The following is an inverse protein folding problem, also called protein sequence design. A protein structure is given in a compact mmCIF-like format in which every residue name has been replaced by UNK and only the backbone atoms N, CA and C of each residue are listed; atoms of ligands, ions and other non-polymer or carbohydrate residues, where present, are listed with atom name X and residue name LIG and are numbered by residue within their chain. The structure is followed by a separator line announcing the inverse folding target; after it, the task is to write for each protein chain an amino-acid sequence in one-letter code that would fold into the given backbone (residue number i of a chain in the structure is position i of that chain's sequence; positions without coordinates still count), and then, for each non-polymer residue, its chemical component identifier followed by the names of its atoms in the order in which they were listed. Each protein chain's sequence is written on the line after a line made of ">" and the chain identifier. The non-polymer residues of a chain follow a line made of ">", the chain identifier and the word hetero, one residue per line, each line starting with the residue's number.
data_IF_117882120292
#
_entry.id   IF_117882120292
#
_cell.length_a   1.000
_cell.length_b   1.000
_cell.length_c   1.000
_cell.angle_alpha   90.00
_cell.angle_beta   90.00
_cell.angle_gamma   90.00
#
_symmetry.space_group_name_H-M   'P 1'
#
loop_
_entity.id
_entity.type
_entity.pdbx_description
1 polymer ?
#
# COMPACT_ATOMS: atom_id res chain seq x y z
N UNK A 1 -42.21 73.97 37.78
CA UNK A 1 -41.61 72.50 37.67
C UNK A 1 -42.27 71.34 37.72
N UNK A 2 -42.87 70.75 37.25
CA UNK A 2 -43.90 69.62 36.51
C UNK A 2 -42.83 68.29 36.63
N UNK A 3 -43.20 67.54 37.57
CA UNK A 3 -42.71 66.24 37.56
C UNK A 3 -43.70 65.29 36.97
N UNK A 4 -43.49 64.82 35.87
CA UNK A 4 -44.45 63.60 35.56
C UNK A 4 -43.81 62.08 36.02
N UNK A 5 -44.10 61.70 36.95
CA UNK A 5 -44.57 60.42 37.19
C UNK A 5 -45.03 59.01 35.87
N UNK A 6 -43.92 58.63 35.81
CA UNK A 6 -44.35 57.21 34.47
C UNK A 6 -44.68 56.09 35.00
N UNK A 7 -45.62 55.50 34.88
CA UNK A 7 -46.36 53.83 35.01
C UNK A 7 -45.59 52.82 34.56
N UNK A 8 -44.50 53.33 33.95
CA UNK A 8 -44.28 52.15 33.37
C UNK A 8 -42.70 51.17 33.83
N UNK A 9 -42.85 51.30 35.20
CA UNK A 9 -41.71 50.50 35.48
C UNK A 9 -42.63 49.16 36.45
N UNK A 10 -43.93 49.23 36.82
CA UNK A 10 -44.78 47.56 37.00
C UNK A 10 -44.92 46.95 35.72
N UNK A 11 -44.74 47.27 34.44
CA UNK A 11 -44.97 46.04 33.82
C UNK A 11 -43.67 44.93 33.44
N UNK A 12 -43.10 45.69 34.20
CA UNK A 12 -41.61 44.95 33.57
C UNK A 12 -41.11 43.78 34.68
N UNK A 13 -41.99 43.81 36.17
CA UNK A 13 -41.41 42.54 37.14
C UNK A 13 -42.42 41.24 37.00
N UNK A 14 -43.89 41.90 36.28
CA UNK A 14 -44.98 40.91 35.89
C UNK A 14 -44.51 40.09 34.89
N UNK A 15 -43.93 40.50 33.74
CA UNK A 15 -43.30 39.26 32.76
C UNK A 15 -42.17 38.59 33.10
N UNK A 16 -41.30 38.38 34.44
CA UNK A 16 -40.12 37.72 34.79
C UNK A 16 -40.48 36.83 35.77
N UNK A 17 -41.74 36.75 35.97
CA UNK A 17 -42.22 35.31 37.02
C UNK A 17 -42.81 34.45 36.50
N UNK A 18 -43.29 34.28 34.94
CA UNK A 18 -43.73 33.16 34.49
C UNK A 18 -42.79 32.09 33.50
N UNK A 19 -41.73 32.49 33.76
CA UNK A 19 -40.16 31.83 32.94
C UNK A 19 -39.59 30.60 33.83
N UNK A 20 -40.00 30.12 34.32
CA UNK A 20 -38.94 29.24 35.62
C UNK A 20 -40.44 27.95 36.12
N UNK A 21 -40.84 27.46 35.10
CA UNK A 21 -41.86 26.01 35.09
C UNK A 21 -41.78 25.37 33.71
N UNK A 22 -40.62 25.82 33.20
CA UNK A 22 -40.45 24.66 31.89
C UNK A 22 -38.85 23.48 32.36
N UNK A 23 -38.64 22.97 32.90
CA UNK A 23 -37.69 22.28 33.30
C UNK A 23 -38.47 20.80 33.60
N UNK A 24 -37.82 19.77 32.19
CA UNK A 24 -38.37 18.46 32.63
C UNK A 24 -39.67 18.04 31.79
N UNK A 25 -38.67 18.49 30.46
CA UNK A 25 -39.39 17.27 29.35
C UNK A 25 -38.14 16.17 29.52
N UNK A 26 -38.26 15.27 29.20
CA UNK A 26 -37.05 14.25 28.76
C UNK A 26 -37.16 14.70 26.94
N UNK A 27 -35.52 15.19 26.75
CA UNK A 27 -35.05 15.97 25.58
C UNK A 27 -35.08 14.33 24.83
N UNK A 28 -36.22 14.29 23.57
CA UNK A 28 -35.47 13.41 22.68
C UNK A 28 -34.18 13.48 22.44
N UNK A 29 -33.95 12.02 22.75
CA UNK A 29 -32.43 11.60 22.02
C UNK A 29 -32.54 11.35 20.48
N UNK A 30 -32.13 12.59 20.03
CA UNK A 30 -31.95 12.77 18.53
C UNK A 30 -30.61 11.45 18.09
N UNK A 31 -31.35 10.40 17.67
CA UNK A 31 -30.62 9.64 16.52
C UNK A 31 -30.78 10.59 15.53
N UNK A 32 -29.88 11.89 15.47
CA UNK A 32 -29.08 12.06 14.40
C UNK A 32 -28.63 10.94 13.52
N UNK A 33 -29.31 10.69 11.60
CA UNK A 33 -29.09 10.15 11.29
C UNK A 33 -27.10 9.91 10.99
N UNK A 34 -26.60 8.70 11.75
CA UNK A 34 -25.06 8.60 11.76
C UNK A 34 -24.96 9.31 9.94
N UNK A 35 -24.33 10.63 9.99
CA UNK A 35 -24.16 10.79 8.52
C UNK A 35 -23.17 10.31 7.93
N UNK A 36 -23.31 9.06 6.55
CA UNK A 36 -22.88 7.83 5.93
C UNK A 36 -21.44 8.52 6.26
N UNK A 37 -20.77 7.55 6.77
CA UNK A 37 -19.05 8.41 6.67
C UNK A 37 -18.61 8.02 5.31
N UNK A 38 -18.26 9.17 4.68
CA UNK A 38 -17.48 9.23 3.18
C UNK A 38 -16.72 7.97 2.65
N UNK A 39 -17.14 7.32 2.04
CA UNK A 39 -16.17 6.16 0.98
C UNK A 39 -14.88 6.35 1.68
N UNK A 40 -14.42 5.14 1.88
CA UNK A 40 -12.88 4.91 1.69
C UNK A 40 -11.91 4.85 0.53
N UNK A 41 -11.13 5.58 0.57
CA UNK A 41 -10.11 6.00 -1.18
C UNK A 41 -9.06 5.16 -0.70
N UNK A 42 -9.27 3.65 -1.06
CA UNK A 42 -8.24 2.77 -1.75
C UNK A 42 -7.46 2.25 -2.47
N UNK A 43 -6.50 2.85 -3.12
CA UNK A 43 -5.37 2.92 -4.30
C UNK A 43 -4.49 1.72 -4.13
N UNK A 44 -4.33 0.64 -5.56
CA UNK A 44 -3.42 0.10 -5.69
C UNK A 44 -3.08 0.09 -6.91
N UNK A 45 -1.94 -1.07 -7.50
CA UNK A 45 -1.28 -0.68 -9.12
C UNK A 45 -1.11 -2.36 -9.22
N UNK A 46 -0.79 -2.58 -10.65
CA UNK A 46 -0.56 -3.59 -11.49
C UNK A 46 0.42 -4.75 -10.73
N UNK A 47 0.56 -4.82 -9.48
CA UNK A 47 1.12 -5.87 -8.48
C UNK A 47 0.69 -7.16 -8.35
N UNK A 48 0.50 -7.81 -8.78
CA UNK A 48 -0.01 -9.42 -8.84
C UNK A 48 -0.41 -9.48 -7.34
N UNK A 49 0.42 -9.73 -6.44
CA UNK A 49 0.17 -9.36 -5.12
C UNK A 49 -0.71 -8.64 -4.23
N UNK A 50 -1.54 -7.50 -5.12
CA UNK A 50 -2.48 -7.15 -4.86
C UNK A 50 -4.15 -7.12 -4.98
N UNK A 51 -4.07 -8.01 -5.38
CA UNK A 51 -5.04 -9.23 -6.00
C UNK A 51 -6.47 -9.11 -4.85
N UNK A 52 -5.79 -9.50 -4.12
CA UNK A 52 -6.99 -9.41 -2.57
C UNK A 52 -8.32 -8.06 -2.44
N UNK A 53 -7.16 -7.16 -3.02
CA UNK A 53 -8.26 -6.04 -2.98
C UNK A 53 -9.56 -5.68 -4.10
N UNK A 54 -8.53 -5.72 -5.82
CA UNK A 54 -9.70 -6.08 -6.70
C UNK A 54 -10.64 -7.18 -6.83
N UNK A 55 -10.49 -8.18 -6.21
CA UNK A 55 -11.47 -9.51 -5.77
C UNK A 55 -12.39 -9.20 -5.08
N UNK A 56 -11.60 -8.05 -3.44
CA UNK A 56 -12.61 -7.73 -2.73
C UNK A 56 -13.86 -7.37 -3.32
N UNK A 57 -13.51 -5.92 -4.06
CA UNK A 57 -14.27 -5.19 -5.13
C UNK A 57 -15.43 -6.08 -5.88
N UNK A 58 -14.77 -6.86 -6.87
CA UNK A 58 -15.13 -7.47 -7.83
C UNK A 58 -16.64 -8.89 -7.16
N UNK A 59 -16.39 -9.42 -5.70
CA UNK A 59 -16.99 -10.20 -4.88
C UNK A 59 -17.63 -9.56 -4.10
N UNK A 60 -18.15 -7.77 -4.12
CA UNK A 60 -19.16 -7.48 -3.30
C UNK A 60 -18.62 -7.11 -1.64
N UNK A 61 -17.71 -7.84 -1.74
CA UNK A 61 -17.16 -8.39 -0.25
C UNK A 61 -17.37 -6.99 1.28
N UNK A 62 -16.95 -6.07 0.34
CA UNK A 62 -17.26 -4.32 0.84
C UNK A 62 -18.54 -4.16 1.02
N UNK A 63 -19.26 -4.13 0.16
CA UNK A 63 -20.62 -3.78 -0.18
C UNK A 63 -21.61 -4.72 0.98
N UNK A 64 -21.32 -5.59 1.15
CA UNK A 64 -21.84 -7.14 2.26
C UNK A 64 -21.68 -6.57 3.05
N UNK A 65 -20.25 -6.35 3.68
CA UNK A 65 -19.86 -5.43 5.38
C UNK A 65 -20.30 -4.23 5.32
N UNK A 66 -21.49 -3.44 4.47
CA UNK A 66 -21.90 -1.67 4.82
C UNK A 66 -20.70 -1.11 4.23
N UNK A 67 -19.69 -1.21 4.12
CA UNK A 67 -18.36 -0.74 3.78
C UNK A 67 -18.20 0.18 2.45
N UNK A 68 -18.45 1.76 2.05
CA UNK A 68 -18.04 2.07 1.24
C UNK A 68 -16.95 1.94 0.57
N UNK A 69 -15.92 1.66 -0.31
CA UNK A 69 -15.03 1.85 -0.58
C UNK A 69 -14.73 2.39 -2.08
N UNK A 70 -14.14 3.40 -2.31
CA UNK A 70 -13.89 3.84 -3.80
C UNK A 70 -12.24 3.36 -3.99
N UNK A 71 -12.56 2.65 -5.20
CA UNK A 71 -11.52 1.90 -5.97
C UNK A 71 -10.73 2.67 -6.74
N UNK A 72 -9.42 2.84 -6.37
CA UNK A 72 -8.35 3.72 -7.33
C UNK A 72 -7.48 3.05 -7.88
N UNK A 73 -7.33 2.88 -9.19
CA UNK A 73 -5.96 2.07 -9.67
C UNK A 73 -5.08 2.92 -10.61
N UNK A 74 -3.61 2.86 -10.39
CA UNK A 74 -3.00 3.17 -10.70
C UNK A 74 -1.66 2.64 -12.07
N UNK A 75 -1.38 3.10 -12.81
CA UNK A 75 -0.30 2.45 -13.79
C UNK A 75 1.10 2.08 -13.11
N UNK A 76 1.88 2.89 -12.19
CA UNK A 76 2.78 2.93 -11.92
C UNK A 76 2.66 3.38 -10.27
N UNK A 77 3.81 2.83 -8.83
CA UNK A 77 3.68 3.33 -7.92
C UNK A 77 4.03 4.73 -7.98
N UNK A 78 5.29 5.57 -8.70
CA UNK A 78 5.06 6.76 -8.46
C UNK A 78 4.17 7.77 -8.71
N UNK A 79 3.52 7.26 -9.35
CA UNK A 79 1.77 7.98 -9.79
C UNK A 79 1.05 7.59 -8.48
N UNK A 80 0.96 6.89 -8.10
CA UNK A 80 0.01 6.21 -6.85
C UNK A 80 1.04 6.94 -5.73
N UNK A 81 2.39 6.68 -5.12
CA UNK A 81 2.65 7.61 -4.01
C UNK A 81 2.51 9.28 -4.31
N UNK A 82 2.52 9.91 -5.33
CA UNK A 82 1.95 11.50 -5.67
C UNK A 82 0.72 11.42 -5.43
N UNK A 83 -0.43 10.59 -6.04
CA UNK A 83 -1.67 10.57 -5.56
C UNK A 83 -1.64 10.25 -3.33
N UNK A 84 -0.91 9.58 -2.93
CA UNK A 84 -1.38 9.05 -1.76
C UNK A 84 -0.31 10.88 -0.83
N UNK A 85 0.55 11.32 -1.18
CA UNK A 85 1.15 12.30 -0.54
C UNK A 85 0.20 13.35 -0.88
N UNK A 86 -0.65 13.84 -1.94
CA UNK A 86 -1.42 14.84 -1.90
C UNK A 86 -2.41 14.37 -1.16
N UNK A 87 -2.74 13.56 -0.28
CA UNK A 87 -4.04 13.42 0.58
C UNK A 87 -5.49 12.99 -0.50
N UNK A 88 -5.08 12.10 -1.52
CA UNK A 88 -6.17 11.63 -2.51
C UNK A 88 -6.79 10.39 -2.28
N UNK A 89 -5.44 9.42 -1.47
CA UNK A 89 -5.76 8.03 -1.13
C UNK A 89 -5.80 8.25 0.67
N UNK A 90 -6.86 7.32 1.27
CA UNK A 90 -7.12 6.98 1.96
C UNK A 90 -6.03 5.66 2.88
N UNK A 91 -6.21 4.58 1.88
CA UNK A 91 -5.39 3.01 2.10
C UNK A 91 -4.78 3.27 1.00
N UNK A 92 -3.14 2.64 0.99
CA UNK A 92 -2.27 2.97 -0.08
C UNK A 92 -1.71 1.14 -0.26
N UNK A 93 -1.96 0.97 -1.28
CA UNK A 93 -1.06 -0.37 -1.31
C UNK A 93 0.35 -0.60 -2.17
N UNK A 94 1.38 -0.09 -1.11
CA UNK A 94 2.88 0.13 -1.73
C UNK A 94 3.99 -1.17 -0.94
N UNK A 95 4.71 -0.87 -1.84
CA UNK A 95 5.97 -1.72 -1.13
C UNK A 95 6.59 -1.36 0.34
N UNK A 96 7.00 -1.56 1.05
CA UNK A 96 7.54 -1.14 2.37
C UNK A 96 8.66 -0.54 1.95
N UNK A 97 9.44 -0.46 1.06
CA UNK A 97 10.40 0.61 0.49
C UNK A 97 9.78 1.44 0.19
N UNK A 98 8.66 2.17 -0.59
CA UNK A 98 8.14 2.81 -1.25
C UNK A 98 7.39 3.74 0.55
N UNK A 99 6.67 3.27 0.96
CA UNK A 99 6.33 2.95 2.51
C UNK A 99 7.03 4.33 3.07
N UNK A 100 8.05 3.85 3.42
CA UNK A 100 9.07 4.50 3.97
C UNK A 100 9.91 5.33 3.44
N UNK A 101 10.02 5.34 1.70
CA UNK A 101 10.00 6.87 1.22
C UNK A 101 9.27 8.07 1.39
N UNK A 102 7.64 7.68 1.67
CA UNK A 102 6.56 8.36 1.69
C UNK A 102 6.46 8.84 3.37
N UNK A 103 7.04 8.00 4.61
CA UNK A 103 7.36 8.32 5.62
C UNK A 103 8.43 9.17 6.00
N UNK A 104 9.27 9.09 4.97
CA UNK A 104 10.29 10.75 5.28
C UNK A 104 10.16 11.96 4.93
N UNK A 105 8.68 12.11 4.14
CA UNK A 105 8.45 13.33 3.84
C UNK A 105 7.05 13.53 4.76
N UNK A 106 6.19 12.17 5.36
CA UNK A 106 5.38 12.45 6.30
C UNK A 106 5.04 11.35 6.86
N UNK A 107 5.88 11.59 8.30
CA UNK A 107 5.94 10.64 9.56
C UNK A 107 4.65 10.22 9.87
N UNK A 108 3.25 10.45 9.78
CA UNK A 108 2.04 10.29 10.27
C UNK A 108 2.02 9.04 9.28
N UNK A 109 2.00 8.29 8.51
CA UNK A 109 2.15 7.52 7.41
C UNK A 109 2.44 6.13 8.44
N UNK A 110 2.00 5.03 8.20
CA UNK A 110 2.13 3.91 9.25
C UNK A 110 1.47 2.59 8.46
N UNK A 111 2.86 1.86 8.30
CA UNK A 111 2.27 0.42 8.01
C UNK A 111 0.87 -0.11 8.88
N UNK A 112 0.37 -0.69 8.57
CA UNK A 112 -0.73 -1.48 8.75
C UNK A 112 -1.49 -2.65 8.67
N UNK A 113 -0.75 -3.55 7.79
CA UNK A 113 -0.95 -4.68 7.54
C UNK A 113 -0.19 -5.11 6.58
N UNK A 114 0.21 -6.20 5.95
CA UNK A 114 1.28 -7.10 5.31
C UNK A 114 0.54 -7.80 4.25
N UNK A 115 0.75 -7.50 3.02
CA UNK A 115 -0.17 -8.28 2.20
C UNK A 115 0.56 -8.92 1.40
N UNK A 116 1.75 -9.02 1.19
CA UNK A 116 2.57 -10.77 0.79
C UNK A 116 4.18 -10.31 0.68
N UNK A 117 4.49 -11.69 0.55
CA UNK A 117 6.51 -11.20 -0.02
C UNK A 117 6.13 -11.31 -1.25
N UNK A 118 7.01 -10.55 -2.23
CA UNK A 118 7.42 -11.61 -3.35
C UNK A 118 8.59 -12.31 -3.19
N UNK A 119 8.22 -13.51 -4.00
CA UNK A 119 9.08 -14.76 -3.82
C UNK A 119 9.52 -14.85 -5.73
N UNK A 120 10.09 -14.19 -6.13
CA UNK A 120 10.48 -14.44 -7.30
C UNK A 120 9.20 -13.50 -8.39
N UNK A 121 8.52 -12.68 -8.18
CA UNK A 121 7.92 -11.99 -9.43
C UNK A 121 8.51 -10.42 -9.27
N UNK A 122 9.71 -10.21 -8.46
CA UNK A 122 10.34 -8.89 -8.68
C UNK A 122 11.68 -9.81 -9.14
N UNK A 123 12.26 -8.34 -10.10
CA UNK A 123 13.56 -9.18 -11.02
C UNK A 123 14.13 -8.32 -11.55
N UNK A 124 15.17 -8.76 -11.75
CA UNK A 124 15.96 -7.83 -13.18
C UNK A 124 16.16 -8.97 -14.90
N UNK A 125 15.47 -8.78 -15.63
CA UNK A 125 16.04 -9.06 -16.80
C UNK A 125 17.43 -8.40 -17.54
N UNK A 126 18.02 -9.35 -18.56
CA UNK A 126 19.02 -8.79 -18.87
C UNK A 126 19.26 -9.78 -20.39
N UNK A 127 20.21 -9.10 -21.39
CA UNK A 127 20.58 -9.80 -22.19
C UNK A 127 21.97 -9.87 -21.93
N UNK A 128 22.41 -11.28 -22.33
CA UNK A 128 24.31 -11.35 -22.25
C UNK A 128 24.69 -11.41 -21.02
N UNK A 129 23.71 -11.64 -20.20
CA UNK A 129 24.36 -11.29 -19.24
C UNK A 129 24.56 -12.59 -18.14
N UNK A 130 25.75 -13.35 -18.23
CA UNK A 130 25.81 -14.43 -17.33
C UNK A 130 26.06 -14.36 -15.93
N UNK A 131 26.75 -13.47 -15.39
CA UNK A 131 27.36 -13.53 -14.02
C UNK A 131 27.19 -12.19 -13.96
N UNK A 132 26.79 -11.45 -12.05
CA UNK A 132 26.37 -10.24 -11.82
C UNK A 132 27.35 -8.99 -12.27
N UNK A 133 28.63 -9.39 -12.68
CA UNK A 133 30.00 -8.65 -12.91
C UNK A 133 29.55 -8.32 -14.45
N UNK A 134 29.26 -8.79 -15.29
CA UNK A 134 28.95 -8.78 -16.99
C UNK A 134 28.37 -7.59 -16.84
N UNK A 135 27.13 -6.77 -16.19
CA UNK A 135 26.66 -5.67 -15.36
C UNK A 135 27.27 -4.55 -15.57
N UNK A 136 28.64 -4.68 -15.61
CA UNK A 136 29.58 -3.25 -15.51
C UNK A 136 29.27 -2.45 -17.11
N UNK A 137 29.39 -1.48 -17.02
CA UNK A 137 29.27 -0.37 -17.98
C UNK A 137 27.66 -0.43 -18.93
N UNK A 138 26.66 -1.39 -18.32
CA UNK A 138 25.51 -1.83 -19.09
C UNK A 138 24.63 -0.47 -18.86
N UNK A 139 23.87 -0.34 -19.40
CA UNK A 139 22.38 0.55 -19.33
C UNK A 139 21.77 -0.12 -18.97
N UNK A 140 20.41 -0.01 -17.41
CA UNK A 140 19.82 -0.31 -16.81
C UNK A 140 18.43 0.46 -16.77
N UNK A 141 17.48 -0.35 -16.82
CA UNK A 141 16.63 0.91 -16.95
C UNK A 141 15.68 0.32 -15.19
N UNK A 142 15.22 1.26 -14.16
CA UNK A 142 14.47 1.28 -13.16
C UNK A 142 13.31 2.36 -12.93
N UNK A 143 12.59 1.69 -12.46
CA UNK A 143 11.73 3.23 -11.81
C UNK A 143 12.73 3.71 -10.65
N UNK A 144 12.33 5.23 -10.40
CA UNK A 144 13.27 5.79 -9.49
C UNK A 144 12.47 5.62 -7.76
N UNK A 145 12.10 4.46 -7.48
CA UNK A 145 11.47 4.14 -6.35
C UNK A 145 12.36 3.13 -5.51
N UNK A 146 12.39 3.37 -3.96
CA UNK A 146 13.63 3.08 -3.31
C UNK A 146 13.22 1.04 -3.10
N UNK A 147 12.48 0.73 -3.54
CA UNK A 147 12.37 -0.89 -3.94
C UNK A 147 13.31 -1.21 -4.82
N UNK A 148 12.84 -0.60 -6.02
CA UNK A 148 13.56 -1.41 -7.14
C UNK A 148 15.34 -1.08 -7.34
N UNK A 149 15.87 0.28 -6.09
CA UNK A 149 16.86 0.23 -5.79
C UNK A 149 17.61 -0.62 -4.98
N UNK A 150 16.71 -1.11 -3.99
CA UNK A 150 16.65 -2.23 -3.58
C UNK A 150 17.09 -3.49 -4.04
N UNK A 151 16.49 -3.98 -4.99
CA UNK A 151 16.59 -5.30 -5.77
C UNK A 151 18.06 -5.06 -6.58
N UNK A 152 18.35 -4.14 -6.90
CA UNK A 152 19.67 -3.95 -8.44
C UNK A 152 20.43 -3.52 -7.20
N UNK A 153 20.44 -2.72 -6.06
CA UNK A 153 21.69 -2.80 -5.27
C UNK A 153 21.92 -4.34 -4.63
N UNK A 154 20.97 -5.50 -4.33
CA UNK A 154 21.18 -6.36 -4.25
C UNK A 154 22.17 -7.68 -5.29
N UNK A 155 21.53 -7.22 -6.30
CA UNK A 155 22.16 -7.86 -7.75
C UNK A 155 23.71 -6.98 -8.02
N UNK A 156 23.46 -5.76 -7.99
CA UNK A 156 25.07 -5.23 -8.28
C UNK A 156 25.75 -6.03 -7.09
N UNK A 157 25.68 -5.63 -5.95
CA UNK A 157 26.73 -5.95 -4.87
C UNK A 157 27.09 -8.01 -5.10
N UNK A 158 26.49 -8.59 -5.61
CA UNK A 158 26.93 -10.13 -5.97
C UNK A 158 28.09 -9.71 -6.82
N UNK A 159 28.24 -8.65 -7.58
CA UNK A 159 29.15 -8.67 -8.16
C UNK A 159 30.42 -7.41 -8.00
N UNK A 160 30.11 -7.37 -7.01
CA UNK A 160 31.27 -6.28 -6.71
C UNK A 160 31.14 -5.07 -7.24
N UNK A 161 29.80 -4.35 -7.83
CA UNK A 161 29.53 -3.41 -8.33
C UNK A 161 28.67 -2.65 -7.84
N UNK A 162 28.53 -1.52 -7.87
CA UNK A 162 27.74 -0.19 -7.36
C UNK A 162 26.93 0.29 -8.83
N UNK A 163 26.15 1.18 -8.42
CA UNK A 163 25.37 2.30 -9.42
C UNK A 163 26.19 3.31 -10.40
N UNK A 164 26.96 3.38 -9.82
CA UNK A 164 28.47 4.01 -10.17
C UNK A 164 29.06 3.25 -11.41
N UNK A 165 28.96 1.59 -11.40
CA UNK A 165 29.35 1.07 -12.65
C UNK A 165 28.61 0.80 -13.68
N UNK A 166 27.47 1.17 -13.86
CA UNK A 166 26.21 1.26 -14.47
C UNK A 166 25.32 2.21 -15.04
N UNK A 167 24.90 2.07 -16.14
CA UNK A 167 24.17 3.50 -16.43
C UNK A 167 22.43 3.75 -16.47
N UNK A 168 21.74 4.01 -15.77
CA UNK A 168 20.47 4.08 -14.86
C UNK A 168 19.48 4.97 -15.51
N UNK A 169 18.46 4.48 -16.29
CA UNK A 169 17.62 5.08 -17.13
C UNK A 169 16.41 5.04 -16.27
N UNK A 170 16.16 6.53 -15.70
CA UNK A 170 14.71 6.14 -14.92
C UNK A 170 13.95 6.27 -15.81
N UNK A 171 13.21 5.16 -15.88
CA UNK A 171 11.49 4.57 -16.27
C UNK A 171 10.51 3.92 -15.42
N UNK A 172 9.34 3.95 -15.37
CA UNK A 172 8.47 3.54 -14.65
C UNK A 172 8.69 2.08 -15.24
N UNK A 173 8.15 1.04 -14.17
CA UNK A 173 8.64 -0.51 -14.33
C UNK A 173 8.07 -0.94 -15.89
N UNK A 174 6.64 -0.82 -16.14
CA UNK A 174 6.38 -1.30 -17.46
C UNK A 174 6.71 -0.31 -18.62
N UNK A 175 7.30 0.47 -18.86
CA UNK A 175 8.28 1.09 -19.65
C UNK A 175 9.62 0.79 -19.50
N UNK A 176 10.12 0.42 -18.25
CA UNK A 176 11.50 -0.13 -18.24
C UNK A 176 11.54 -1.79 -19.03
N UNK A 177 10.66 -2.05 -18.72
CA UNK A 177 10.14 -3.84 -19.17
C UNK A 177 10.19 -3.65 -20.87
N UNK A 178 9.31 -2.24 -21.34
CA UNK A 178 9.24 -2.34 -22.90
C UNK A 178 10.26 -2.01 -23.68
N UNK A 179 10.95 -0.85 -22.51
CA UNK A 179 12.52 -0.56 -22.81
C UNK A 179 13.52 -1.34 -23.83
N UNK A 180 13.19 -2.55 -22.33
CA UNK A 180 14.55 -3.85 -22.55
C UNK A 180 14.09 -4.75 -24.05
N UNK A 181 12.73 -4.85 -24.25
CA UNK A 181 11.86 -5.69 -25.29
C UNK A 181 12.34 -5.05 -26.45
N UNK A 182 12.12 -3.75 -26.47
CA UNK A 182 12.95 -3.09 -27.78
C UNK A 182 14.29 -2.99 -27.96
N UNK A 183 15.07 -3.44 -27.12
CA UNK A 183 16.34 -3.59 -27.06
C UNK A 183 16.80 -2.05 -26.92
N UNK A 184 16.17 -1.10 -26.44
CA UNK A 184 16.90 0.22 -26.06
C UNK A 184 17.92 0.36 -24.57
N UNK A 185 17.56 -0.91 -23.70
CA UNK A 185 18.74 -0.70 -23.04
C UNK A 185 19.13 -2.57 -22.56
N UNK A 186 20.29 -3.00 -21.79
CA UNK A 186 21.08 -4.17 -21.44
C UNK A 186 20.03 -5.16 -20.82
N UNK A 187 19.61 -4.09 -19.71
CA UNK A 187 18.68 -4.82 -18.65
C UNK A 187 17.50 -3.88 -18.00
N UNK A 188 16.81 -4.55 -16.88
CA UNK A 188 15.64 -3.75 -16.75
C UNK A 188 15.12 -4.35 -15.02
N UNK A 189 14.77 -3.29 -14.47
CA UNK A 189 14.55 -4.31 -13.19
C UNK A 189 13.17 -3.68 -13.25
N UNK A 190 11.96 -4.59 -12.90
CA UNK A 190 10.39 -5.03 -12.85
C UNK A 190 10.18 -6.17 -12.49
N UNK A 191 9.10 -6.28 -12.44
CA UNK A 191 8.13 -7.70 -12.03
C UNK A 191 6.82 -8.07 -12.64
N UNK A 192 6.34 -8.73 -12.05
CA UNK A 192 5.04 -9.80 -13.01
C UNK A 192 3.51 -8.95 -12.95
N UNK A 193 3.26 -8.61 -14.67
CA UNK A 193 3.32 -9.71 -15.10
C UNK A 193 4.35 -8.78 -16.52
N UNK A 194 5.15 -8.07 -15.84
CA UNK A 194 5.81 -7.20 -17.28
C UNK A 194 7.29 -8.41 -17.35
N UNK A 195 8.08 -8.64 -16.40
CA UNK A 195 9.23 -9.63 -16.17
C UNK A 195 9.43 -10.83 -16.93
N UNK A 196 8.50 -11.90 -16.94
CA UNK A 196 8.52 -12.90 -17.95
C UNK A 196 8.37 -12.44 -18.63
N UNK A 197 7.36 -11.77 -19.32
CA UNK A 197 6.70 -11.18 -20.81
C UNK A 197 7.83 -10.77 -21.64
N UNK A 198 8.15 -9.27 -21.17
CA UNK A 198 9.52 -8.93 -21.43
C UNK A 198 10.99 -9.40 -21.76
N UNK A 199 11.50 -10.47 -20.55
CA UNK A 199 12.54 -11.14 -20.82
C UNK A 199 12.12 -11.79 -22.41
N UNK A 200 11.35 -12.79 -22.27
CA UNK A 200 11.27 -13.72 -23.22
C UNK A 200 11.12 -12.69 -24.59
N UNK A 201 10.47 -11.50 -24.65
CA UNK A 201 10.35 -10.46 -26.34
C UNK A 201 11.74 -10.00 -26.40
N UNK A 202 12.42 -9.60 -25.48
CA UNK A 202 13.60 -9.23 -25.22
C UNK A 202 15.06 -10.13 -25.98
N UNK A 203 14.61 -11.09 -25.81
CA UNK A 203 16.11 -12.28 -26.31
C UNK A 203 16.45 -12.19 -25.13
N UNK A 204 16.16 -12.03 -23.98
CA UNK A 204 16.96 -12.33 -22.37
C UNK A 204 16.46 -13.23 -21.65
N UNK A 205 16.66 -12.95 -20.50
CA UNK A 205 16.07 -13.86 -19.38
C UNK A 205 16.24 -13.27 -17.67
N UNK A 206 15.45 -13.96 -16.92
CA UNK A 206 15.49 -13.07 -15.55
C UNK A 206 16.86 -13.95 -15.06
N UNK A 207 17.90 -12.64 -15.01
CA UNK A 207 18.72 -12.93 -14.33
C UNK A 207 19.24 -12.50 -13.05
N UNK A 208 17.73 -12.35 -12.45
CA UNK A 208 17.77 -12.02 -10.73
C UNK A 208 16.51 -12.05 -10.47
N UNK A 209 15.99 -12.77 -9.18
CA UNK A 209 15.07 -12.23 -8.60
C UNK A 209 15.36 -12.02 -7.16
N UNK A 210 13.55 -12.22 -6.50
CA UNK A 210 13.63 -11.68 -5.43
C UNK A 210 12.78 -13.50 -4.57
N UNK A 211 12.94 -14.79 -5.67
CA UNK A 211 13.05 -15.68 -4.74
C UNK A 211 13.76 -16.29 -3.67
N UNK A 212 13.36 -17.14 -2.90
CA UNK A 212 13.96 -17.53 -1.65
C UNK A 212 14.61 -15.89 -0.65
N UNK A 213 14.06 -14.69 -1.05
CA UNK A 213 14.53 -13.72 -0.33
C UNK A 213 13.58 -12.80 0.45
N UNK A 214 13.38 -11.99 1.69
CA UNK A 214 12.08 -11.41 2.21
C UNK A 214 12.62 -9.70 1.96
N UNK A 215 13.39 -9.72 0.37
CA UNK A 215 13.90 -8.25 0.39
C UNK A 215 12.61 -7.16 -0.32
N UNK A 216 11.41 -7.81 -1.17
CA UNK A 216 10.05 -7.03 -1.13
C UNK A 216 9.08 -7.50 -0.38
N UNK A 217 8.47 -6.69 0.95
CA UNK A 217 7.58 -6.61 1.60
C UNK A 217 6.42 -5.61 0.93
N UNK A 218 5.19 -6.28 0.47
CA UNK A 218 4.49 -5.49 0.19
C UNK A 218 3.46 -5.04 1.67
N UNK A 219 2.06 -3.81 1.75
CA UNK A 219 1.99 -3.43 2.91
C UNK A 219 0.95 -2.68 2.23
N UNK A 220 -0.04 -2.32 3.70
CA UNK A 220 -1.33 -1.43 3.07
C UNK A 220 -0.56 -0.20 4.27
N UNK A 221 -0.75 1.00 3.79
CA UNK A 221 -0.31 2.44 4.83
C UNK A 221 -1.40 2.69 4.68
N UNK A 222 -1.63 3.60 5.60
CA UNK A 222 -2.77 4.65 5.95
C UNK A 222 -2.06 5.83 6.87
N UNK A 223 -2.47 6.84 7.34
CA UNK A 223 -2.17 7.91 8.66
C UNK A 223 -2.87 7.74 9.39
N UNK A 224 -1.72 8.00 10.42
CA UNK A 224 -2.04 8.03 12.34
C UNK A 224 -4.16 8.55 12.55
N UNK A 225 -4.04 9.38 11.81
CA UNK A 225 -5.66 10.21 11.55
C UNK A 225 -6.80 9.09 11.16
N UNK A 226 -6.10 8.77 10.06
CA UNK A 226 -7.65 7.50 9.45
C UNK A 226 -7.39 6.29 10.89
N UNK A 227 -6.41 6.17 11.27
CA UNK A 227 -6.10 4.73 12.18
C UNK A 227 -6.70 4.80 13.07
N UNK A 228 -6.89 6.29 14.20
CA UNK A 228 -7.55 6.18 14.62
C UNK A 228 -8.99 6.97 15.04
N UNK A 229 -9.23 7.42 13.83
CA UNK A 229 -11.03 8.14 13.55
C UNK A 229 -11.37 7.06 13.11
N UNK A 230 -11.66 5.79 11.89
CA UNK A 230 -12.06 4.83 11.18
C UNK A 230 -11.70 3.70 11.89
N UNK A 231 -11.01 2.90 12.76
CA UNK A 231 -10.46 2.11 13.31
C UNK A 231 -11.33 0.93 12.76
N UNK A 232 -12.64 1.11 13.03
CA UNK A 232 -13.94 0.42 12.68
C UNK A 232 -13.98 -0.32 11.23
N UNK A 233 -13.70 0.80 10.38
CA UNK A 233 -13.58 0.74 8.83
C UNK A 233 -12.97 0.02 8.49
N UNK A 234 -11.66 0.21 8.98
CA UNK A 234 -10.17 -0.46 9.10
C UNK A 234 -10.62 -1.88 9.18
N UNK A 235 -11.08 -2.52 10.02
CA UNK A 235 -11.20 -4.04 10.81
C UNK A 235 -11.84 -4.63 9.89
N UNK A 236 -13.36 -3.76 9.26
CA UNK A 236 -14.05 -3.98 8.50
C UNK A 236 -13.42 -4.18 7.21
N UNK A 237 -12.90 -3.15 6.35
CA UNK A 237 -11.78 -3.56 5.27
C UNK A 237 -10.97 -5.05 5.62
N UNK A 238 -10.24 -4.68 6.09
CA UNK A 238 -9.16 -5.93 6.01
C UNK A 238 -10.35 -7.67 6.13
N UNK A 239 -11.39 -7.58 7.21
CA UNK A 239 -12.24 -9.12 7.02
C UNK A 239 -12.51 -8.81 5.63
N UNK A 240 -12.85 -8.24 4.58
CA UNK A 240 -13.27 -8.12 3.72
C UNK A 240 -12.19 -8.61 2.33
N UNK A 241 -10.75 -8.12 2.49
CA UNK A 241 -9.77 -8.77 1.78
C UNK A 241 -9.17 -10.11 2.32
N UNK A 242 -9.25 -10.24 3.54
CA UNK A 242 -9.19 -11.52 3.99
C UNK A 242 -9.85 -12.92 3.28
N UNK A 243 -11.04 -12.47 3.45
CA UNK A 243 -12.04 -13.37 2.44
C UNK A 243 -11.64 -13.70 0.82
N UNK A 244 -11.13 -12.74 0.15
CA UNK A 244 -10.43 -12.16 -0.67
C UNK A 244 -9.08 -13.42 -1.28
N UNK A 245 -8.20 -12.95 -0.43
CA UNK A 245 -7.21 -13.60 -0.09
C UNK A 245 -7.11 -14.92 -0.15
N UNK A 246 -8.24 -15.23 0.52
CA UNK A 246 -8.32 -17.00 0.98
C UNK A 246 -8.75 -17.67 -0.26
N UNK A 247 -9.82 -16.67 -0.80
CA UNK A 247 -9.89 -17.77 -2.58
C UNK A 247 -9.17 -17.62 -3.35
N UNK A 248 -8.05 -16.69 -3.08
CA UNK A 248 -7.13 -16.41 -3.97
C UNK A 248 -6.32 -17.85 -3.59
N UNK A 249 -5.72 -17.82 -2.45
CA UNK A 249 -4.83 -19.09 -1.47
C UNK A 249 -5.56 -20.30 -2.09
N UNK A 250 -6.68 -20.69 -2.13
CA UNK A 250 -7.17 -21.64 -2.79
C UNK A 250 -7.30 -22.09 -4.32
N UNK A 251 -6.89 -21.03 -5.14
CA UNK A 251 -6.90 -20.81 -6.29
C UNK A 251 -8.87 -20.77 -7.09
N UNK A 252 -9.23 -20.11 -6.26
CA UNK A 252 -11.24 -20.46 -6.74
C UNK A 252 -10.83 -19.40 -8.03
N UNK A 253 -11.50 -20.18 -9.15
CA UNK A 253 -11.44 -19.71 -10.37
C UNK A 253 -11.77 -18.43 -10.96
N UNK A 254 -13.09 -17.49 -10.08
CA UNK A 254 -14.00 -16.65 -10.18
C UNK A 254 -13.39 -15.82 -9.71
N UNK A 255 -12.42 -15.75 -8.44
CA UNK A 255 -11.24 -14.92 -7.69
C UNK A 255 -10.25 -14.61 -8.85
N UNK A 256 -9.78 -15.69 -9.21
CA UNK A 256 -8.31 -15.26 -10.31
C UNK A 256 -8.76 -14.41 -11.47
N UNK A 257 -10.29 -15.06 -12.06
CA UNK A 257 -10.70 -14.20 -13.35
C UNK A 257 -10.99 -12.88 -13.11
N UNK A 258 -11.29 -12.45 -11.63
CA UNK A 258 -11.18 -10.58 -11.59
C UNK A 258 -10.14 -10.48 -11.46
N UNK A 259 -9.25 -11.03 -10.58
CA UNK A 259 -7.24 -10.21 -10.28
C UNK A 259 -7.18 -10.18 -11.85
N UNK A 260 -7.13 -11.13 -12.79
CA UNK A 260 -6.81 -11.70 -14.02
C UNK A 260 -7.02 -10.11 -15.17
N UNK A 261 -8.46 -10.11 -15.17
CA UNK A 261 -9.15 -9.24 -15.63
C UNK A 261 -8.69 -7.62 -15.30
N UNK A 262 -8.67 -7.27 -13.96
CA UNK A 262 -8.19 -6.18 -13.83
C UNK A 262 -6.40 -6.16 -14.05
N UNK A 263 -5.66 -7.16 -14.29
CA UNK A 263 -4.03 -6.78 -14.57
C UNK A 263 -3.74 -6.94 -16.42
N UNK A 264 -5.30 -7.47 -16.65
CA UNK A 264 -5.14 -7.52 -18.44
C UNK A 264 -4.39 -8.95 -18.63
N UNK A 265 -4.70 -10.14 -17.74
CA UNK A 265 -4.22 -11.28 -18.05
C UNK A 265 -5.71 -12.54 -17.65
N UNK A 266 -5.32 -13.40 -18.10
CA UNK A 266 -6.25 -14.63 -17.64
C UNK A 266 -6.19 -15.32 -16.40
N UNK A 267 -7.44 -15.96 -15.95
CA UNK A 267 -6.94 -16.53 -14.95
C UNK A 267 -5.85 -17.41 -14.42
N UNK A 268 -5.48 -18.14 -15.74
CA UNK A 268 -4.86 -19.40 -15.82
C UNK A 268 -3.07 -18.73 -15.49
N UNK A 269 -3.06 -17.79 -15.95
CA UNK A 269 -2.18 -16.96 -16.26
C UNK A 269 -1.62 -16.26 -14.74
N UNK A 270 -2.95 -15.74 -14.08
CA UNK A 270 -2.74 -15.06 -12.92
C UNK A 270 -2.32 -15.79 -12.04
N UNK A 271 -2.91 -16.96 -11.98
CA UNK A 271 -2.61 -17.99 -10.95
C UNK A 271 -1.48 -18.52 -11.03
N UNK A 272 -0.73 -18.67 -12.15
CA UNK A 272 0.91 -19.12 -12.23
C UNK A 272 2.16 -17.71 -11.72
N UNK A 273 1.13 -16.65 -11.87
CA UNK A 273 2.00 -15.30 -11.80
C UNK A 273 1.92 -15.19 -9.95
N UNK A 274 0.87 -15.67 -9.08
CA UNK A 274 0.40 -15.76 -7.71
C UNK A 274 1.57 -16.60 -7.23
N UNK A 275 1.88 -17.80 -7.90
CA UNK A 275 2.71 -18.28 -7.39
C UNK A 275 4.19 -17.76 -6.97
N UNK A 276 4.38 -16.82 -7.61
CA UNK A 276 5.71 -15.83 -6.95
C UNK A 276 5.25 -14.96 -5.82
N UNK A 277 4.56 -14.95 -5.63
CA UNK A 277 4.05 -13.97 -4.22
C UNK A 277 3.40 -14.80 -2.97
N UNK A 278 3.86 -14.50 -2.01
CA UNK A 278 3.38 -15.43 -0.64
C UNK A 278 2.17 -14.10 0.07
N UNK A 279 1.35 -14.45 -0.03
CA UNK A 279 -0.54 -13.44 0.06
C UNK A 279 -0.26 -14.01 1.71
N UNK A 280 -0.61 -13.35 2.33
CA UNK A 280 -0.89 -12.64 3.92
C UNK A 280 -2.05 -12.28 4.29
N UNK A 281 -3.22 -13.81 4.55
CA UNK A 281 -4.67 -13.42 5.61
C UNK A 281 -4.06 -12.62 6.76
N UNK A 282 -5.42 -12.47 7.45
CA UNK A 282 -5.64 -12.18 8.98
C UNK A 282 -4.60 -12.61 9.74
N UNK A 283 -4.72 -13.96 10.30
CA UNK A 283 -3.65 -14.95 10.44
C UNK A 283 -2.38 -14.63 10.18
N UNK A 284 -2.52 -14.90 9.13
CA UNK A 284 -0.39 -15.01 8.72
C UNK A 284 -0.02 -13.62 9.38
N UNK A 285 -0.98 -12.32 9.19
CA UNK A 285 -0.80 -10.85 9.66
C UNK A 285 -0.62 -11.09 11.42
N UNK A 286 -1.38 -11.82 12.24
CA UNK A 286 -1.25 -12.19 13.14
C UNK A 286 0.31 -13.13 13.75
N UNK A 287 0.27 -14.07 13.38
CA UNK A 287 1.18 -15.24 13.64
C UNK A 287 2.57 -15.30 12.42
N UNK A 288 2.98 -14.48 11.67
CA UNK A 288 4.13 -14.11 10.79
C UNK A 288 4.23 -12.21 10.88
N UNK A 289 3.67 -11.92 10.46
CA UNK A 289 3.53 -10.63 10.04
C UNK A 289 4.34 -9.46 10.97
N UNK A 290 3.49 -9.42 12.01
CA UNK A 290 3.45 -8.76 13.15
C UNK A 290 4.09 -8.79 13.97
N UNK A 291 4.47 -10.84 14.14
CA UNK A 291 5.15 -11.50 14.95
C UNK A 291 6.71 -11.37 15.64
N UNK A 292 7.18 -10.73 16.39
CA UNK A 292 8.90 -10.35 15.81
C UNK A 292 9.19 -11.03 16.35
N UNK A 293 8.55 -12.29 16.56
CA UNK A 293 9.64 -13.64 16.97
C UNK A 293 9.86 -14.94 15.58
N UNK A 294 8.65 -14.48 14.26
CA UNK A 294 9.04 -15.37 13.24
C UNK A 294 10.34 -14.45 12.52
N UNK A 295 10.60 -15.66 11.70
CA UNK A 295 12.16 -15.34 10.65
C UNK A 295 11.46 -14.97 9.93
N UNK A 296 9.87 -14.72 9.16
CA UNK A 296 9.40 -14.00 8.35
C UNK A 296 8.47 -12.87 8.48
N UNK A 297 8.86 -12.23 9.54
CA UNK A 297 8.52 -11.08 10.36
C UNK A 297 9.12 -9.54 9.12
N UNK A 298 7.70 -8.88 9.11
CA UNK A 298 7.45 -7.63 8.65
C UNK A 298 9.00 -6.83 8.92
N UNK A 299 8.93 -7.29 10.12
CA UNK A 299 10.21 -6.11 11.41
C UNK A 299 11.54 -6.42 10.82
N UNK A 300 12.12 -7.92 10.19
CA UNK A 300 13.03 -8.18 9.56
C UNK A 300 13.32 -7.40 8.20
N UNK A 301 12.28 -7.13 7.27
CA UNK A 301 12.30 -6.70 5.76
C UNK A 301 12.49 -5.63 6.45
N UNK A 302 11.77 -4.51 7.21
CA UNK A 302 11.64 -3.44 7.70
C UNK A 302 13.16 -2.79 7.94
N UNK A 303 14.03 -3.81 8.86
CA UNK A 303 15.57 -3.46 9.38
C UNK A 303 16.49 -3.12 7.85
N UNK A 304 16.36 -4.07 7.42
CA UNK A 304 16.56 -3.72 5.64
C UNK A 304 16.67 -3.08 4.76
N UNK A 305 15.28 -2.15 4.65
CA UNK A 305 14.92 -1.40 4.00
C UNK A 305 15.19 0.14 4.70
N UNK A 306 14.67 0.21 5.46
CA UNK A 306 15.39 1.37 6.55
C UNK A 306 16.86 1.61 6.37
N UNK A 307 17.50 0.87 6.12
CA UNK A 307 19.05 0.76 6.33
C UNK A 307 19.66 1.23 4.74
N UNK A 308 18.66 0.53 3.95
CA UNK A 308 18.96 1.17 2.01
C UNK A 308 18.40 2.51 2.18
N UNK A 309 17.54 2.99 2.97
CA UNK A 309 16.37 4.47 3.14
C UNK A 309 17.52 5.21 3.16
N UNK A 310 18.47 4.73 4.63
CA UNK A 310 19.74 5.68 4.56
C UNK A 310 20.79 5.69 3.87
N UNK A 311 21.32 4.47 3.35
CA UNK A 311 22.33 4.13 2.55
C UNK A 311 22.14 5.11 1.09
N UNK A 312 21.03 5.04 0.70
CA UNK A 312 20.21 5.79 -0.40
C UNK A 312 19.83 7.68 -0.55
N UNK A 313 20.50 7.72 0.90
CA UNK A 313 20.10 8.92 1.20
C UNK A 313 18.67 9.64 1.35
N UNK A 314 17.66 8.96 0.90
CA UNK A 314 16.44 8.81 0.97
C UNK A 314 15.94 9.33 2.68
N UNK A 315 16.40 9.03 3.60
CA UNK A 315 16.51 9.69 4.99
C UNK A 315 17.45 10.38 5.64
N UNK A 316 17.76 11.27 5.72
CA UNK A 316 18.80 12.36 6.62
C UNK A 316 19.22 11.46 7.77
N UNK A 317 19.07 10.45 8.24
CA UNK A 317 19.14 9.41 9.41
C UNK A 317 19.06 8.18 9.57
N UNK A 318 19.43 7.13 10.51
CA UNK A 318 18.66 5.80 10.79
C UNK A 318 17.51 5.62 11.14
N UNK A 319 16.56 5.33 10.84
CA UNK A 319 15.13 5.09 11.16
C UNK A 319 14.95 3.99 12.29
N UNK A 320 13.97 4.07 12.88
CA UNK A 320 13.93 3.05 14.52
C UNK A 320 12.50 3.03 14.20
N UNK A 321 12.99 1.33 13.83
CA UNK A 321 11.96 0.19 12.78
C UNK A 321 10.54 0.48 13.48
N UNK A 322 10.27 0.39 14.88
CA UNK A 322 9.36 0.53 15.48
C UNK A 322 8.34 1.54 15.69
N UNK A 323 8.96 2.82 14.95
CA UNK A 323 8.28 3.86 14.46
C UNK A 323 7.61 3.60 13.05
N UNK A 324 7.57 2.84 11.84
CA UNK A 324 7.18 2.82 10.46
C UNK A 324 5.83 2.19 10.91
N UNK A 325 5.39 1.44 11.90
CA UNK A 325 4.40 0.26 12.02
C UNK A 325 3.15 1.01 12.73
N UNK A 326 1.69 0.26 13.12
CA UNK A 326 0.56 0.39 13.82
C UNK A 326 0.20 -0.91 13.55
N UNK A 327 0.67 -2.19 14.76
CA UNK A 327 0.22 -3.02 14.53
C UNK A 327 -1.33 -2.96 15.55
N UNK A 328 -2.17 -2.31 15.75
CA UNK A 328 -3.28 -2.09 16.67
C UNK A 328 -4.72 -2.80 16.10
N UNK A 329 -4.57 -1.85 14.29
CA UNK A 329 -5.75 -2.43 13.73
C UNK A 329 -5.72 -4.48 13.63
N UNK A 330 -4.42 -4.92 13.17
CA UNK A 330 -3.97 -6.73 13.35
C UNK A 330 -4.23 -7.33 14.65
N UNK A 331 -4.03 -6.53 15.69
CA UNK A 331 -4.48 -6.83 17.06
C UNK A 331 -5.57 -7.07 17.56
N UNK A 332 -6.35 -6.34 16.85
CA UNK A 332 -8.06 -6.21 17.03
C UNK A 332 -9.18 -6.70 16.11
N UNK A 333 -8.19 -7.55 14.85
CA UNK A 333 -9.09 -8.32 14.10
C UNK A 333 -9.20 -9.57 14.66
#
# INVERSE_FOLDING_TARGET
>A
MRILSSPFRWFVLAVMALCLTIACAPQPTSNSPSSAARPLVSASNNWVGYSGHPVAVGKGFFQEAGLKVDDLFFQSAGEQITAFLANKIDLGWFTSGDAIQMMAKDPSIKIIYLIDYSNGSDGIIGRDIQKPQDAKGKTIARENILFEKVVLQAYLQKGGLTEKDVTIKDLAAADAAAAFAAKQVDMAVTYEPYLTKSAKQGGGEVIFSTKDTNLVADVVVARDQLIQSRAADLKTYFKAVDKAVKLLNTSDAEALKIAGTKLGVSGDEMKAQLQGATLFDIEGNKTIGFNPDSPKSLLGNLKVTAKAAYDFKIVPQPLKVETLYDDSIVKAL
#
